data_IF_193655490427
#
_entry.id   IF_193655490427
#
_cell.length_a   1.000
_cell.length_b   1.000
_cell.length_c   1.000
_cell.angle_alpha   90.00
_cell.angle_beta   90.00
_cell.angle_gamma   90.00
#
_symmetry.space_group_name_H-M   'P 1'
#
loop_
_entity.id
_entity.type
_entity.pdbx_description
1 polymer ?
#
# COMPACT_ATOMS: atom_id res chain seq x y z
N UNK A 1 -19.56 13.24 -31.26
CA UNK A 1 -18.51 13.71 -30.32
C UNK A 1 -18.35 13.32 -28.68
N UNK A 2 -18.19 11.99 -28.67
CA UNK A 2 -17.84 11.54 -27.20
C UNK A 2 -17.02 12.84 -26.17
N UNK A 3 -17.45 13.77 -25.78
CA UNK A 3 -17.53 14.44 -24.36
C UNK A 3 -16.55 13.57 -23.79
N UNK A 4 -15.32 13.32 -23.48
CA UNK A 4 -14.49 12.94 -21.94
C UNK A 4 -15.02 13.69 -21.02
N UNK A 5 -15.17 12.92 -19.66
CA UNK A 5 -15.49 13.85 -18.86
C UNK A 5 -14.72 14.31 -18.36
N UNK A 6 -15.05 16.03 -18.47
CA UNK A 6 -14.06 16.61 -17.49
C UNK A 6 -13.84 16.31 -16.09
N UNK A 7 -13.03 16.32 -15.38
CA UNK A 7 -12.99 16.43 -14.27
C UNK A 7 -13.25 17.40 -13.64
N UNK A 8 -14.25 17.74 -12.72
CA UNK A 8 -14.73 18.93 -11.99
C UNK A 8 -13.00 19.36 -10.95
N UNK A 9 -13.07 20.76 -11.80
CA UNK A 9 -11.75 21.54 -10.97
C UNK A 9 -11.78 21.17 -9.40
N UNK A 10 -12.93 20.93 -8.90
CA UNK A 10 -12.39 20.73 -7.32
C UNK A 10 -12.65 19.32 -6.74
N UNK A 11 -12.73 18.40 -8.08
CA UNK A 11 -12.63 17.03 -7.64
C UNK A 11 -10.98 16.80 -7.14
N UNK A 12 -10.63 15.61 -6.34
CA UNK A 12 -9.31 15.64 -5.88
C UNK A 12 -8.74 14.54 -7.13
N UNK A 13 -7.59 14.38 -7.27
CA UNK A 13 -6.69 14.18 -8.59
C UNK A 13 -6.40 12.85 -8.62
N UNK A 14 -7.07 11.48 -9.26
CA UNK A 14 -6.61 10.50 -9.46
C UNK A 14 -5.36 10.03 -8.96
N UNK A 15 -5.52 8.70 -7.74
CA UNK A 15 -3.97 7.49 -7.85
C UNK A 15 -3.39 7.42 -8.89
N UNK A 16 -2.04 7.59 -8.82
CA UNK A 16 -1.24 7.04 -9.34
C UNK A 16 -0.17 6.41 -9.19
N UNK A 17 0.61 5.47 -9.56
CA UNK A 17 1.83 4.88 -9.02
C UNK A 17 2.90 4.93 -9.59
N UNK A 18 3.96 5.43 -8.92
CA UNK A 18 5.47 5.50 -9.26
C UNK A 18 6.00 4.20 -9.18
N UNK A 19 6.59 3.94 -10.29
CA UNK A 19 7.38 2.35 -10.08
C UNK A 19 8.69 3.33 -10.09
N UNK A 20 9.76 3.26 -9.23
CA UNK A 20 10.83 3.81 -8.83
C UNK A 20 12.35 2.60 -8.87
N UNK A 21 13.15 3.36 -9.01
CA UNK A 21 14.49 2.94 -9.05
C UNK A 21 14.85 2.32 -7.42
N UNK A 22 15.45 1.08 -7.73
CA UNK A 22 16.13 0.74 -6.16
C UNK A 22 16.49 1.76 -5.06
N UNK A 23 16.01 1.45 -3.74
CA UNK A 23 15.91 2.16 -3.02
C UNK A 23 16.00 3.73 -3.23
N UNK A 24 14.81 4.44 -4.43
CA UNK A 24 15.00 5.66 -4.26
C UNK A 24 13.30 5.87 -3.93
N UNK A 25 12.95 5.17 -3.07
CA UNK A 25 11.49 5.26 -2.77
C UNK A 25 10.69 6.92 -1.96
N UNK A 26 12.14 6.67 -0.67
CA UNK A 26 11.87 7.51 0.16
C UNK A 26 12.08 9.15 -0.42
N UNK A 27 13.47 8.85 -1.42
CA UNK A 27 13.87 10.09 -2.77
C UNK A 27 12.40 10.77 -3.04
N UNK A 28 11.84 10.02 -3.83
CA UNK A 28 10.49 10.08 -4.82
C UNK A 28 9.35 10.61 -3.94
N UNK A 29 9.20 10.06 -2.74
CA UNK A 29 8.14 10.12 -1.80
C UNK A 29 8.22 11.91 -1.42
N UNK A 30 9.32 12.13 -0.99
CA UNK A 30 9.17 13.37 -0.38
C UNK A 30 9.56 14.95 -1.24
N UNK A 31 9.83 14.03 -3.09
CA UNK A 31 9.58 14.80 -3.86
C UNK A 31 8.63 15.47 -4.38
N UNK A 32 7.42 14.21 -4.37
CA UNK A 32 6.06 14.21 -4.42
C UNK A 32 5.71 15.26 -3.14
N UNK A 33 5.85 15.24 -2.14
CA UNK A 33 5.11 16.16 -1.05
C UNK A 33 5.48 17.21 -0.84
N UNK A 34 7.03 17.73 -1.45
CA UNK A 34 7.70 18.97 -1.37
C UNK A 34 6.71 19.20 -3.08
N UNK A 35 6.53 18.67 -3.91
CA UNK A 35 5.60 19.65 -5.04
C UNK A 35 4.00 19.49 -4.78
N UNK A 36 3.83 19.34 -3.26
CA UNK A 36 2.36 19.54 -2.77
C UNK A 36 1.38 18.30 -3.29
N UNK A 37 1.74 17.27 -3.48
CA UNK A 37 1.05 16.33 -3.78
C UNK A 37 0.69 15.54 -2.81
N UNK A 38 -0.61 14.80 -2.78
CA UNK A 38 -0.82 13.90 -1.17
C UNK A 38 -0.05 12.39 -2.24
N UNK A 39 0.52 12.12 -1.35
CA UNK A 39 1.63 10.88 -1.30
C UNK A 39 1.75 9.79 -0.11
N UNK A 40 1.52 8.65 -0.69
CA UNK A 40 1.58 7.27 0.42
C UNK A 40 2.93 6.79 0.22
N UNK A 41 3.66 6.31 0.87
CA UNK A 41 4.65 5.62 0.80
C UNK A 41 4.84 4.51 2.42
N UNK A 42 3.35 3.78 2.32
CA UNK A 42 3.58 2.27 3.32
C UNK A 42 4.89 2.38 3.89
N UNK A 43 5.29 1.97 5.05
CA UNK A 43 6.25 1.88 5.56
C UNK A 43 5.85 0.75 6.60
N UNK A 44 6.86 -0.37 6.91
CA UNK A 44 6.33 -0.98 8.22
C UNK A 44 7.72 -1.19 9.03
N UNK A 45 7.37 -1.35 10.33
CA UNK A 45 8.89 -1.84 11.37
C UNK A 45 9.72 -2.39 11.07
N UNK A 46 10.90 -2.28 10.87
CA UNK A 46 11.78 -3.51 11.05
C UNK A 46 12.70 -3.27 11.72
N UNK A 47 12.81 -4.40 12.99
CA UNK A 47 13.84 -4.12 14.15
C UNK A 47 15.15 -5.37 14.08
N UNK A 48 15.94 -4.68 13.98
CA UNK A 48 17.52 -5.28 13.69
C UNK A 48 18.20 -5.16 15.16
N UNK A 49 18.70 -6.02 16.11
CA UNK A 49 19.70 -6.10 16.89
C UNK A 49 21.26 -5.66 16.66
N UNK A 50 21.84 -4.85 17.18
CA UNK A 50 23.15 -4.94 16.49
C UNK A 50 23.88 -4.49 17.95
N UNK A 51 24.93 -5.23 18.07
CA UNK A 51 25.55 -5.13 19.21
C UNK A 51 25.05 -4.76 20.73
N UNK A 52 23.62 -5.43 20.86
CA UNK A 52 23.10 -5.52 22.14
C UNK A 52 22.22 -4.17 21.83
N UNK A 53 22.09 -3.92 21.19
CA UNK A 53 21.11 -2.53 20.97
C UNK A 53 20.27 -2.93 19.87
N UNK A 54 18.87 -2.60 20.37
CA UNK A 54 17.54 -2.58 19.27
C UNK A 54 17.54 -1.32 18.25
N UNK A 55 17.89 -1.19 17.12
CA UNK A 55 17.54 -0.67 16.10
C UNK A 55 16.07 -0.39 15.65
N UNK A 56 15.09 0.27 15.32
CA UNK A 56 13.85 0.28 14.67
C UNK A 56 14.04 1.07 13.23
N UNK A 57 13.74 0.47 12.16
CA UNK A 57 14.07 0.93 10.67
C UNK A 57 12.16 0.84 10.23
N UNK A 58 12.16 2.17 9.82
CA UNK A 58 10.84 2.01 9.01
C UNK A 58 11.45 1.63 7.30
N UNK A 59 10.98 0.57 6.43
CA UNK A 59 11.05 0.18 5.43
C UNK A 59 10.24 0.75 4.47
N UNK A 60 10.27 0.66 3.27
CA UNK A 60 8.76 0.61 2.29
C UNK A 60 8.36 -1.01 2.32
N UNK A 61 6.73 -1.36 2.20
CA UNK A 61 6.41 -2.59 2.67
C UNK A 61 6.47 -2.90 1.01
N UNK A 62 6.19 -2.14 -0.13
CA UNK A 62 6.45 -2.47 -1.55
C UNK A 62 7.40 -1.67 -2.09
N UNK A 63 8.53 -2.36 -1.88
CA UNK A 63 9.73 -2.02 -2.77
C UNK A 63 9.59 -1.73 -4.36
N UNK A 64 10.09 -0.20 -4.87
CA UNK A 64 10.16 0.12 -5.76
C UNK A 64 8.89 0.57 -6.07
N UNK A 65 7.42 1.26 -5.11
CA UNK A 65 6.60 1.63 -5.27
C UNK A 65 6.35 2.60 -4.44
N UNK A 66 5.75 4.06 -5.06
CA UNK A 66 5.37 4.73 -4.36
C UNK A 66 3.98 5.37 -4.46
N UNK A 67 2.56 6.21 -4.19
CA UNK A 67 1.55 5.85 -4.19
C UNK A 67 1.33 7.51 -4.23
N UNK A 68 0.73 7.86 -5.12
CA UNK A 68 -0.14 9.43 -4.92
C UNK A 68 -1.15 10.03 -5.75
N UNK A 69 -1.44 11.31 -5.63
CA UNK A 69 -2.70 11.63 -6.58
C UNK A 69 -1.68 12.70 -7.58
N UNK A 70 -1.89 12.97 -8.53
CA UNK A 70 -1.70 14.03 -9.52
C UNK A 70 -2.02 13.58 -10.80
N UNK A 71 -2.39 14.76 -11.05
CA UNK A 71 -3.10 15.30 -12.64
C UNK A 71 -2.08 14.99 -13.60
N UNK A 72 -2.41 14.95 -15.02
CA UNK A 72 -1.37 14.79 -16.53
C UNK A 72 -0.26 16.02 -16.45
N UNK A 73 -0.11 16.89 -15.93
CA UNK A 73 1.32 17.82 -15.90
C UNK A 73 1.92 17.53 -14.89
N UNK A 74 1.54 17.10 -13.58
CA UNK A 74 2.56 16.57 -12.34
C UNK A 74 2.83 15.43 -13.04
N UNK A 75 2.17 14.09 -13.38
CA UNK A 75 2.66 13.15 -13.87
C UNK A 75 4.29 13.67 -14.72
N UNK A 76 3.63 14.11 -15.64
CA UNK A 76 5.02 14.73 -17.03
C UNK A 76 5.87 15.16 -15.83
N UNK A 77 5.68 16.32 -15.39
CA UNK A 77 6.87 16.66 -14.29
C UNK A 77 7.21 15.76 -13.30
N UNK A 78 7.02 14.40 -12.82
CA UNK A 78 7.74 13.69 -11.68
C UNK A 78 8.26 12.54 -12.80
N UNK A 79 7.81 12.26 -13.84
CA UNK A 79 8.52 11.60 -15.01
C UNK A 79 9.83 11.84 -15.60
N UNK A 80 9.85 13.01 -15.15
CA UNK A 80 11.74 13.79 -15.29
C UNK A 80 12.47 13.71 -14.38
N UNK A 81 11.89 12.87 -13.39
CA UNK A 81 12.78 12.73 -11.79
C UNK A 81 13.72 11.27 -12.54
N UNK A 82 15.13 10.90 -12.54
CA UNK A 82 16.06 9.32 -12.40
C UNK A 82 15.44 8.92 -11.64
N UNK A 83 15.17 8.84 -10.73
CA UNK A 83 14.76 8.08 -9.22
C UNK A 83 13.18 7.22 -9.91
N UNK A 84 12.74 8.56 -11.10
CA UNK A 84 11.16 7.31 -11.30
C UNK A 84 11.39 6.76 -12.93
N UNK A 85 11.18 5.56 -12.86
CA UNK A 85 11.21 5.00 -13.93
C UNK A 85 10.16 4.60 -14.88
N UNK A 86 9.24 4.59 -13.99
CA UNK A 86 7.60 4.53 -14.71
C UNK A 86 6.31 5.53 -13.38
N UNK A 87 5.38 6.23 -14.41
CA UNK A 87 4.24 5.84 -13.72
C UNK A 87 2.77 5.36 -14.18
N UNK A 88 2.40 4.63 -13.25
CA UNK A 88 1.58 3.49 -14.02
C UNK A 88 -0.28 3.96 -13.02
N UNK A 89 -0.91 4.07 -13.90
CA UNK A 89 -2.34 4.51 -13.70
C UNK A 89 -3.20 2.91 -13.05
N UNK A 90 -3.95 3.34 -12.05
CA UNK A 90 -4.84 1.86 -11.85
C UNK A 90 -6.05 1.77 -12.91
N UNK A 91 -6.44 0.34 -13.08
CA UNK A 91 -7.69 0.82 -13.96
C UNK A 91 -8.95 0.77 -13.05
N UNK A 92 -9.19 0.22 -12.08
CA UNK A 92 -10.00 0.56 -10.97
C UNK A 92 -9.29 1.41 -9.85
N UNK A 93 -9.70 2.63 -9.99
CA UNK A 93 -8.91 3.62 -8.62
C UNK A 93 -9.75 3.98 -7.57
N UNK A 94 -11.18 3.41 -7.88
CA UNK A 94 -11.51 3.30 -6.13
C UNK A 94 -11.35 2.16 -6.04
N UNK A 95 -11.02 0.98 -6.04
CA UNK A 95 -10.94 -0.72 -5.75
C UNK A 95 -9.35 -0.03 -4.88
N UNK A 96 -8.44 0.54 -5.64
CA UNK A 96 -7.05 0.57 -5.28
C UNK A 96 -7.08 1.60 -4.19
N UNK A 97 -7.87 2.18 -3.97
CA UNK A 97 -7.96 3.51 -3.33
C UNK A 97 -8.63 2.65 -1.89
N UNK A 98 -9.78 2.21 -1.98
CA UNK A 98 -9.80 1.07 -0.52
C UNK A 98 -8.82 0.02 0.01
N UNK A 99 -8.26 -0.43 -0.93
CA UNK A 99 -7.21 -1.79 -0.59
C UNK A 99 -5.99 -0.58 0.05
N UNK A 100 -5.34 0.31 -0.69
CA UNK A 100 -4.66 1.27 0.28
C UNK A 100 -4.36 1.77 1.65
N UNK A 101 -5.91 2.16 1.41
CA UNK A 101 -6.34 2.60 2.57
C UNK A 101 -6.70 1.26 3.53
N UNK A 102 -6.60 0.46 3.46
CA UNK A 102 -7.11 -0.52 4.46
C UNK A 102 -5.54 -0.80 4.52
N UNK A 103 -4.49 -1.22 4.09
CA UNK A 103 -3.25 -1.87 3.87
C UNK A 103 -2.71 -0.78 5.36
N UNK A 104 -2.76 0.34 5.00
CA UNK A 104 -2.34 1.84 5.76
C UNK A 104 -3.01 1.64 6.94
N UNK A 105 -4.52 1.53 6.89
CA UNK A 105 -4.97 1.20 8.34
C UNK A 105 -4.40 -0.22 9.26
N UNK A 106 -3.73 -1.05 8.71
CA UNK A 106 -3.02 -2.37 9.28
C UNK A 106 -1.73 -1.74 9.79
N UNK A 107 -0.93 -0.50 8.80
CA UNK A 107 0.16 -0.46 9.27
C UNK A 107 0.53 0.69 10.58
N UNK A 108 -0.98 1.29 10.50
CA UNK A 108 -1.01 2.28 12.04
C UNK A 108 -1.45 1.52 13.24
N UNK A 109 -1.63 0.32 13.32
CA UNK A 109 -1.36 -0.74 14.58
C UNK A 109 -0.39 -1.48 14.92
N UNK A 110 -0.04 -2.08 16.19
CA UNK A 110 1.29 -2.42 16.58
C UNK A 110 1.39 -4.04 15.73
N UNK A 111 0.25 -4.40 15.23
CA UNK A 111 0.67 -5.49 14.61
C UNK A 111 1.28 -5.82 13.62
N UNK A 112 2.29 -6.85 12.74
CA UNK A 112 2.86 -7.37 12.54
C UNK A 112 2.44 -7.39 11.47
N UNK A 113 3.36 -6.73 9.77
CA UNK A 113 2.44 -6.54 8.67
C UNK A 113 3.40 -6.75 8.14
N UNK A 114 3.84 -7.96 6.98
CA UNK A 114 5.02 -8.37 6.02
C UNK A 114 4.29 -8.08 4.21
N UNK A 115 5.47 -7.93 3.53
CA UNK A 115 5.18 -8.29 2.14
C UNK A 115 5.36 -9.25 1.65
N UNK A 116 3.79 -9.94 0.77
CA UNK A 116 3.39 -11.33 0.60
C UNK A 116 3.08 -11.28 -0.63
N UNK A 117 3.09 -12.32 -1.58
CA UNK A 117 3.06 -12.27 -2.54
C UNK A 117 1.09 -12.87 -2.82
N UNK A 118 0.66 -12.38 -4.10
CA UNK A 118 -0.91 -12.12 -3.79
C UNK A 118 -1.49 -13.45 -3.92
N UNK A 119 -2.03 -13.65 -2.96
CA UNK A 119 -2.73 -15.41 -2.84
C UNK A 119 -4.57 -15.18 -3.20
N UNK A 120 -4.81 -15.77 -4.66
CA UNK A 120 -6.27 -15.63 -4.91
C UNK A 120 -7.27 -17.36 -4.45
N UNK A 121 -5.91 -18.03 -3.82
CA UNK A 121 -6.79 -19.08 -3.03
C UNK A 121 -6.81 -19.07 -1.51
N UNK A 122 -7.95 -19.45 -0.98
CA UNK A 122 -7.94 -19.44 0.57
C UNK A 122 -9.20 -18.49 0.85
N UNK A 123 -9.36 -18.80 2.33
CA UNK A 123 -10.41 -18.64 2.95
C UNK A 123 -11.40 -16.87 3.26
N UNK A 124 -11.61 -16.49 2.30
CA UNK A 124 -12.38 -15.13 3.08
C UNK A 124 -12.72 -14.82 3.59
N UNK A 125 -11.92 -14.04 4.70
CA UNK A 125 -12.41 -13.96 6.41
C UNK A 125 -12.54 -12.09 6.96
N UNK A 126 -13.15 -12.16 7.42
CA UNK A 126 -13.28 -11.04 8.11
C UNK A 126 -12.74 -10.46 10.00
N UNK A 127 -12.01 -9.64 10.29
CA UNK A 127 -11.55 -9.48 11.57
C UNK A 127 -12.77 -8.64 12.29
N UNK A 128 -13.53 -9.40 13.13
CA UNK A 128 -14.30 -9.35 14.27
C UNK A 128 -14.44 -8.33 15.78
N UNK A 129 -13.15 -8.16 15.80
CA UNK A 129 -12.76 -7.24 16.79
C UNK A 129 -11.36 -6.45 16.99
N UNK A 130 -11.45 -5.33 17.68
CA UNK A 130 -10.43 -4.68 17.63
C UNK A 130 -10.22 -3.14 16.82
N UNK A 131 -8.78 -2.61 16.58
CA UNK A 131 -9.25 -1.60 15.94
C UNK A 131 -9.00 -1.58 14.46
N UNK A 132 -9.00 -2.97 13.39
CA UNK A 132 -9.02 -3.27 12.38
C UNK A 132 -10.24 -4.08 11.92
N UNK A 133 -11.44 -4.04 13.15
CA UNK A 133 -12.67 -4.43 12.91
C UNK A 133 -13.58 -4.29 11.59
N UNK A 134 -14.03 -5.40 10.86
CA UNK A 134 -14.47 -4.75 10.06
C UNK A 134 -14.02 -5.26 8.22
N UNK A 135 -12.56 -5.51 9.06
CA UNK A 135 -11.22 -5.43 7.64
C UNK A 135 -11.34 -6.77 7.31
N UNK A 136 -11.47 -6.80 5.48
CA UNK A 136 -11.72 -8.22 5.11
C UNK A 136 -10.77 -8.14 4.23
N UNK A 137 -10.24 -10.02 3.99
CA UNK A 137 -8.49 -10.39 3.76
C UNK A 137 -9.13 -11.76 3.28
N UNK A 138 -7.93 -12.31 2.94
CA UNK A 138 -7.56 -14.03 2.22
C UNK A 138 -7.09 -14.22 3.79
N UNK A 139 -7.34 -15.73 4.31
CA UNK A 139 -6.50 -15.92 5.60
C UNK A 139 -5.81 -17.38 4.67
N UNK A 140 -4.27 -17.26 5.27
CA UNK A 140 -3.24 -18.29 5.21
C UNK A 140 -3.12 -19.18 6.09
N UNK A 141 -2.71 -19.80 6.37
CA UNK A 141 -1.92 -20.83 7.61
C UNK A 141 -0.70 -21.41 7.22
N UNK A 142 0.34 -20.83 7.37
CA UNK A 142 1.71 -21.03 7.76
C UNK A 142 2.59 -21.29 8.61
N UNK A 143 2.86 -22.27 9.17
CA UNK A 143 3.65 -22.39 10.45
C UNK A 143 3.37 -22.73 11.83
N UNK A 144 1.94 -22.32 11.76
CA UNK A 144 1.31 -22.56 12.64
C UNK A 144 0.54 -21.14 12.93
N UNK A 145 0.62 -19.89 12.20
CA UNK A 145 0.61 -18.94 12.42
C UNK A 145 -0.75 -18.53 11.49
N UNK A 146 -1.65 -17.95 11.76
CA UNK A 146 -2.48 -17.41 10.67
C UNK A 146 -2.28 -15.91 10.17
N UNK A 147 -2.48 -15.51 9.11
CA UNK A 147 -2.21 -13.84 8.30
C UNK A 147 -3.55 -14.10 7.78
N UNK A 148 -3.99 -12.58 8.01
CA UNK A 148 -4.76 -12.14 6.64
C UNK A 148 -4.40 -11.33 5.65
N UNK A 149 -4.13 -11.63 4.23
CA UNK A 149 -3.70 -10.94 3.41
C UNK A 149 -4.84 -9.87 2.85
N UNK A 150 -4.08 -8.86 2.82
CA UNK A 150 -4.36 -7.33 2.24
C UNK A 150 -4.09 -7.32 0.96
N UNK A 151 -5.03 -7.12 0.14
CA UNK A 151 -4.38 -7.60 -1.30
C UNK A 151 -4.28 -6.05 -1.82
N UNK A 152 -3.30 -6.13 -2.82
CA UNK A 152 -2.85 -4.88 -3.54
C UNK A 152 -2.58 -5.22 -4.64
N UNK A 153 -4.09 -5.35 -5.45
CA UNK A 153 -4.05 -6.01 -6.79
C UNK A 153 -3.73 -5.31 -7.96
N UNK A 154 -3.82 -4.20 -7.73
CA UNK A 154 -2.75 -3.41 -9.69
C UNK A 154 -1.25 -3.91 -9.19
N UNK A 155 -0.65 -4.00 -8.03
CA UNK A 155 0.75 -4.44 -8.04
C UNK A 155 1.35 -5.59 -8.35
N UNK A 156 0.04 -6.54 -7.97
CA UNK A 156 0.29 -7.95 -7.81
C UNK A 156 1.27 -8.50 -6.57
N UNK A 157 0.61 -7.39 -5.01
CA UNK A 157 1.62 -7.94 -4.19
C UNK A 157 0.33 -7.86 -3.27
N UNK A 158 0.72 -8.29 -1.89
CA UNK A 158 -0.39 -8.23 -0.79
C UNK A 158 0.28 -8.07 0.64
N UNK A 159 -0.64 -7.53 1.79
CA UNK A 159 0.46 -7.61 3.18
C UNK A 159 -0.84 -8.48 3.74
N UNK A 160 0.55 -9.12 4.67
CA UNK A 160 0.61 -10.11 5.73
C UNK A 160 0.13 -9.88 6.94
N UNK A 161 -0.93 -9.81 7.49
CA UNK A 161 -0.89 -9.20 8.91
C UNK A 161 -1.78 -10.16 9.77
N UNK A 162 -0.57 -10.58 11.00
CA UNK A 162 -0.86 -11.29 12.14
C UNK A 162 -1.70 -10.88 12.83
N UNK A 163 -2.88 -12.70 12.77
CA UNK A 163 -3.70 -12.25 13.67
C UNK A 163 -4.47 -13.40 14.79
N UNK A 164 -4.53 -13.63 15.77
CA UNK A 164 -5.58 -15.07 16.54
C UNK A 164 -6.61 -15.38 15.59
N UNK A 165 -6.81 -16.51 15.68
CA UNK A 165 -8.14 -17.26 15.12
C UNK A 165 -9.07 -16.67 15.47
N UNK A 166 -9.44 -16.28 16.88
CA UNK A 166 -11.17 -16.01 17.43
C UNK A 166 -11.22 -14.33 16.96
N UNK A 167 -10.05 -13.74 16.57
CA UNK A 167 -10.34 -12.51 15.97
C UNK A 167 -11.34 -12.80 14.47
N UNK A 168 -11.08 -13.80 13.68
CA UNK A 168 -11.93 -13.85 12.97
C UNK A 168 -13.32 -14.77 12.92
N UNK A 169 -14.19 -14.29 11.62
CA UNK A 169 -15.30 -14.66 10.70
C UNK A 169 -15.11 -14.98 9.58
N UNK A 170 -15.37 -16.17 8.65
CA UNK A 170 -16.01 -16.17 7.13
C UNK A 170 -16.48 -15.21 6.99
N UNK A 171 -15.89 -14.55 5.94
CA UNK A 171 -16.50 -13.25 5.27
C UNK A 171 -17.79 -13.84 4.51
#
# INVERSE_FOLDING_TARGET
MTSLPQASPDAPAPWRVAHTRPRCEKKVAEKCLQDGLVTSLPLYRSIKKYRGKTVTFRKPLFPGYVFFRANPFEISRLLQQDQVANVLTPPDEAEFAEQLADILAALETEREVRLAPLIVDGLRVKIISGPLRGLEGIVNRRSGALSVHLHLDFIGQSAALLVAADELEPA
#
